data_IF_651402470446
#
_entry.id   IF_651402470446
#
_cell.length_a   1.000
_cell.length_b   1.000
_cell.length_c   1.000
_cell.angle_alpha   90.00
_cell.angle_beta   90.00
_cell.angle_gamma   90.00
#
_symmetry.space_group_name_H-M   'P 1'
#
loop_
_entity.id
_entity.type
_entity.pdbx_description
1 polymer ?
#
# COMPACT_ATOMS: atom_id res chain seq x y z
N UNK A 1 15.87 1.31 -12.75
CA UNK A 1 16.27 -0.01 -12.79
C UNK A 1 15.26 -0.50 -11.44
N UNK A 2 14.21 -1.42 -12.03
CA UNK A 2 12.93 -1.52 -11.22
C UNK A 2 13.37 -2.66 -10.05
N UNK A 3 13.91 -1.83 -8.53
CA UNK A 3 14.21 -3.15 -7.84
C UNK A 3 13.63 -4.02 -7.24
N UNK A 4 13.20 -5.17 -7.94
CA UNK A 4 12.47 -6.35 -7.28
C UNK A 4 13.01 -6.68 -5.87
N UNK A 5 12.33 -6.43 -4.99
CA UNK A 5 12.72 -7.35 -3.82
C UNK A 5 12.43 -8.83 -4.17
N UNK A 6 12.93 -10.07 -3.52
CA UNK A 6 12.80 -11.33 -3.64
C UNK A 6 11.95 -12.12 -2.12
N UNK A 7 10.87 -12.60 -2.81
CA UNK A 7 10.06 -12.85 -1.47
C UNK A 7 10.61 -13.78 -0.92
N UNK A 8 10.60 -14.05 0.90
CA UNK A 8 11.08 -15.01 1.53
C UNK A 8 10.23 -15.77 2.23
N UNK A 9 10.16 -16.55 3.21
CA UNK A 9 9.84 -17.20 3.88
C UNK A 9 8.92 -15.87 5.17
N UNK A 10 9.24 -15.26 5.32
CA UNK A 10 9.14 -14.12 6.24
C UNK A 10 8.11 -13.07 5.60
N UNK A 11 8.68 -13.13 4.21
CA UNK A 11 8.03 -12.06 3.20
C UNK A 11 7.59 -12.39 2.13
N UNK A 12 6.29 -13.54 2.26
CA UNK A 12 6.37 -14.26 0.96
C UNK A 12 5.40 -13.56 0.04
N UNK A 13 4.54 -12.26 -0.10
CA UNK A 13 3.91 -11.67 -1.22
C UNK A 13 5.06 -10.56 -1.77
N UNK A 14 4.53 -10.23 -2.97
CA UNK A 14 5.28 -9.02 -3.28
C UNK A 14 3.84 -7.79 -3.93
N UNK A 15 4.82 -6.40 -3.36
CA UNK A 15 2.97 -5.58 -3.78
C UNK A 15 4.01 -4.39 -4.31
N UNK A 16 3.36 -3.54 -5.37
CA UNK A 16 3.83 -2.38 -6.18
C UNK A 16 3.87 -1.13 -5.21
N UNK A 17 5.15 -0.19 -4.68
CA UNK A 17 4.63 1.28 -4.40
C UNK A 17 4.79 1.56 -5.72
N UNK A 18 3.69 2.77 -5.24
CA UNK A 18 3.80 4.79 -5.90
C UNK A 18 3.95 5.83 -5.33
N UNK A 19 4.76 6.38 -6.26
CA UNK A 19 5.26 7.98 -5.24
C UNK A 19 4.15 8.67 -6.33
N UNK A 20 3.89 9.86 -6.33
CA UNK A 20 3.30 10.99 -6.61
C UNK A 20 4.09 12.15 -6.92
N UNK A 21 4.12 12.22 -8.41
CA UNK A 21 4.69 13.89 -9.03
C UNK A 21 3.49 14.70 -8.43
N UNK A 22 3.60 15.82 -7.55
CA UNK A 22 2.62 16.74 -7.38
C UNK A 22 2.92 18.37 -8.34
N UNK A 23 1.80 18.26 -8.51
CA UNK A 23 1.65 19.65 -9.90
C UNK A 23 0.84 20.18 -8.95
N UNK A 24 1.31 21.73 -9.22
CA UNK A 24 0.17 22.48 -8.30
C UNK A 24 -0.50 23.75 -9.62
N UNK A 25 -1.50 23.53 -10.21
CA UNK A 25 -1.95 24.23 -11.31
C UNK A 25 -2.11 25.67 -10.59
N UNK A 26 -2.33 26.70 -11.56
CA UNK A 26 -2.59 28.04 -11.75
C UNK A 26 -3.76 28.38 -10.59
N UNK A 27 -4.70 27.85 -10.36
CA UNK A 27 -5.61 28.09 -9.54
C UNK A 27 -5.48 27.09 -8.36
N UNK A 28 -4.12 26.85 -7.97
CA UNK A 28 -4.33 25.89 -6.78
C UNK A 28 -4.53 24.65 -6.83
N UNK A 29 -5.17 23.77 -7.82
CA UNK A 29 -5.65 22.84 -7.59
C UNK A 29 -4.11 22.05 -7.65
N UNK A 30 -3.86 20.67 -6.92
CA UNK A 30 -2.73 20.08 -6.57
C UNK A 30 -3.46 18.63 -7.42
N UNK A 31 -2.55 18.63 -8.64
CA UNK A 31 -2.64 17.58 -9.73
C UNK A 31 -1.65 16.43 -8.89
N UNK A 32 -1.91 14.83 -8.91
CA UNK A 32 -1.03 13.90 -8.51
C UNK A 32 -1.15 12.63 -9.39
N UNK A 33 -0.05 12.62 -10.11
CA UNK A 33 0.55 11.75 -11.23
C UNK A 33 0.96 10.51 -10.56
N UNK A 34 0.85 9.31 -10.53
CA UNK A 34 1.25 8.52 -9.38
C UNK A 34 2.20 7.50 -10.13
N UNK A 35 3.55 7.21 -10.07
CA UNK A 35 5.01 6.72 -10.84
C UNK A 35 5.27 5.75 -10.00
N UNK A 36 5.20 4.27 -10.70
CA UNK A 36 5.62 3.13 -9.91
C UNK A 36 7.19 3.57 -9.66
N UNK A 37 7.55 3.07 -8.28
CA UNK A 37 8.46 3.35 -7.97
C UNK A 37 9.41 1.78 -7.86
N UNK A 38 8.84 1.03 -7.33
CA UNK A 38 9.39 -0.57 -7.15
C UNK A 38 8.44 -1.29 -6.56
N UNK A 39 8.73 -2.64 -6.77
CA UNK A 39 8.02 -3.77 -5.54
C UNK A 39 8.61 -4.75 -4.94
N UNK A 40 8.13 -4.69 -4.09
CA UNK A 40 8.44 -4.83 -2.06
C UNK A 40 7.91 -6.19 -2.06
N UNK A 41 9.11 -6.65 -1.22
CA UNK A 41 8.71 -8.04 -0.78
C UNK A 41 7.80 -7.79 0.70
N UNK A 42 6.60 -8.01 0.88
CA UNK A 42 5.71 -8.13 1.90
C UNK A 42 4.74 -9.11 2.82
N UNK A 43 4.48 -8.85 3.75
CA UNK A 43 3.58 -9.79 4.47
C UNK A 43 2.34 -9.42 4.76
N UNK A 44 1.21 -9.28 4.27
CA UNK A 44 -0.14 -8.79 5.06
C UNK A 44 -1.06 -9.42 4.77
N UNK A 45 -1.91 -9.56 6.20
CA UNK A 45 -2.77 -10.16 6.40
C UNK A 45 -4.23 -9.29 6.98
N UNK A 46 -5.21 -9.59 7.16
CA UNK A 46 -6.45 -8.69 7.62
C UNK A 46 -5.81 -8.22 8.97
N UNK A 47 -6.45 -6.71 9.45
CA UNK A 47 -5.95 -6.73 10.37
C UNK A 47 -7.17 -7.45 11.40
N UNK A 48 -6.89 -7.91 12.17
CA UNK A 48 -7.97 -8.50 13.40
C UNK A 48 -8.97 -7.64 13.64
N UNK A 49 -10.23 -7.95 13.39
CA UNK A 49 -11.34 -7.25 13.22
C UNK A 49 -11.99 -8.21 14.53
N UNK A 50 -13.00 -7.74 15.79
CA UNK A 50 -13.61 -8.23 16.13
C UNK A 50 -14.50 -8.86 15.92
N UNK A 51 -14.77 -9.40 14.81
CA UNK A 51 -16.27 -9.71 13.88
C UNK A 51 -17.04 -8.76 13.12
N UNK A 52 -15.70 -7.29 12.95
CA UNK A 52 -16.80 -5.82 12.29
C UNK A 52 -17.15 -6.21 11.27
N UNK A 53 -18.49 -5.73 10.37
CA UNK A 53 -18.80 -5.47 9.05
C UNK A 53 -17.46 -4.74 8.56
N UNK A 54 -17.24 -5.36 7.22
CA UNK A 54 -16.69 -4.33 6.25
C UNK A 54 -17.73 -3.23 5.82
N UNK A 55 -18.83 -3.04 5.92
CA UNK A 55 -19.41 -2.19 5.42
C UNK A 55 -20.49 -2.23 6.60
N UNK A 56 -20.25 -0.46 7.07
CA UNK A 56 -21.33 -0.51 8.17
C UNK A 56 -22.19 0.82 7.05
N UNK A 57 -23.70 0.29 7.48
CA UNK A 57 -24.34 1.04 6.76
C UNK A 57 -25.21 2.04 7.80
N UNK A 58 -24.53 3.16 7.76
CA UNK A 58 -24.75 4.42 8.49
C UNK A 58 -25.53 5.94 7.52
N UNK A 59 -25.81 6.87 7.50
CA UNK A 59 -25.65 7.83 7.09
C UNK A 59 -24.56 8.20 5.56
N UNK A 60 -23.75 7.82 5.78
CA UNK A 60 -22.51 7.59 4.86
C UNK A 60 -22.06 6.04 4.87
N UNK A 61 -21.90 5.10 3.68
CA UNK A 61 -21.88 4.04 3.46
C UNK A 61 -19.90 3.90 3.88
N UNK A 62 -19.49 4.05 4.93
CA UNK A 62 -18.42 3.62 4.31
C UNK A 62 -17.45 1.90 4.72
N UNK A 63 -16.49 2.01 3.37
CA UNK A 63 -15.89 0.59 3.46
C UNK A 63 -14.38 0.65 3.97
N UNK A 64 -14.27 -0.22 5.46
CA UNK A 64 -13.37 -0.23 6.24
C UNK A 64 -12.67 -1.52 5.89
N UNK A 65 -11.88 -1.68 4.85
CA UNK A 65 -10.73 -2.52 5.04
C UNK A 65 -9.31 -2.20 5.19
N UNK A 66 -9.30 -2.58 6.42
CA UNK A 66 -7.79 -2.14 6.62
C UNK A 66 -6.94 -4.10 6.88
N UNK A 67 -5.33 -3.64 6.43
CA UNK A 67 -5.00 -4.85 6.23
C UNK A 67 -2.99 -4.26 7.61
N UNK A 68 -2.97 -5.39 7.97
CA UNK A 68 -1.73 -5.37 9.33
C UNK A 68 -0.74 -6.04 8.05
N UNK A 69 0.63 -5.55 8.21
CA UNK A 69 1.73 -5.78 7.50
C UNK A 69 3.16 -5.90 7.89
N UNK A 70 3.53 -6.50 7.23
CA UNK A 70 5.05 -6.04 7.47
C UNK A 70 6.17 -5.92 6.05
N UNK A 71 6.83 -4.98 5.73
CA UNK A 71 8.21 -5.01 4.61
C UNK A 71 9.45 -4.98 4.98
N UNK A 72 10.01 -5.06 3.93
CA UNK A 72 11.97 -5.26 4.47
C UNK A 72 12.43 -4.03 4.33
N UNK A 73 11.56 -3.11 3.49
CA UNK A 73 12.23 -1.34 3.15
C UNK A 73 11.43 -0.54 4.07
N UNK A 74 11.81 1.03 4.02
CA UNK A 74 10.96 2.22 4.51
C UNK A 74 10.46 2.33 2.96
N UNK A 75 9.29 2.29 2.71
CA UNK A 75 8.30 2.50 1.75
C UNK A 75 8.24 4.11 1.08
N UNK A 76 8.59 5.14 2.52
CA UNK A 76 8.54 6.24 1.74
C UNK A 76 10.03 6.94 1.39
N UNK A 77 10.84 6.07 1.32
CA UNK A 77 12.42 6.19 0.87
C UNK A 77 12.28 6.19 -0.43
N UNK A 78 11.86 6.80 -1.65
CA UNK A 78 12.15 5.97 -3.02
C UNK A 78 13.37 5.31 -3.26
N UNK A 79 13.39 4.72 -4.52
CA UNK A 79 14.33 3.69 -4.75
C UNK A 79 15.50 5.00 -5.55
N UNK A 80 14.96 6.26 -5.86
CA UNK A 80 15.88 7.31 -5.93
C UNK A 80 15.91 8.36 -4.56
N UNK A 81 16.39 7.49 -3.63
CA UNK A 81 16.37 8.32 -2.10
C UNK A 81 15.52 9.56 -1.89
N UNK A 82 13.89 9.75 -2.37
CA UNK A 82 13.57 10.90 -2.22
C UNK A 82 12.67 10.66 -0.93
N UNK A 83 12.64 11.15 -0.61
CA UNK A 83 11.78 11.46 0.76
C UNK A 83 10.18 11.50 0.51
N UNK A 84 9.27 10.62 1.08
CA UNK A 84 7.87 11.41 0.88
C UNK A 84 6.82 10.79 2.14
N UNK A 85 5.86 11.78 2.02
CA UNK A 85 5.11 12.02 3.12
C UNK A 85 4.33 10.69 3.29
N UNK A 86 4.21 10.14 4.47
CA UNK A 86 2.76 8.94 4.17
C UNK A 86 2.14 8.94 3.55
N UNK A 87 1.60 10.10 3.29
CA UNK A 87 0.59 10.40 2.35
C UNK A 87 0.36 10.34 1.08
N UNK A 88 1.62 9.76 0.66
CA UNK A 88 2.24 10.22 -0.88
C UNK A 88 2.94 8.74 -1.27
N UNK A 89 2.04 7.97 -0.49
CA UNK A 89 2.69 6.48 -0.88
C UNK A 89 1.38 5.90 -0.96
N UNK A 90 1.49 4.96 -1.93
CA UNK A 90 0.66 4.01 -2.47
C UNK A 90 0.47 2.41 -2.60
N UNK A 91 -0.15 1.76 -2.26
CA UNK A 91 0.64 0.10 -2.67
C UNK A 91 -0.76 -0.66 -3.35
N UNK A 92 -0.20 -1.08 -4.11
CA UNK A 92 -1.45 -1.58 -5.12
C UNK A 92 -0.58 -3.17 -5.61
N UNK A 93 -1.59 -4.04 -6.44
CA UNK A 93 -0.85 -5.04 -6.89
C UNK A 93 0.02 -6.10 -6.38
N UNK A 94 -0.81 -6.20 -4.84
CA UNK A 94 -0.57 -7.27 -3.69
C UNK A 94 -0.96 -8.51 -4.28
N UNK A 95 0.57 -9.55 -4.51
CA UNK A 95 0.92 -11.04 -5.47
C UNK A 95 1.00 -11.50 -4.39
N UNK A 96 0.51 -12.97 -4.76
CA UNK A 96 1.23 -14.72 -3.95
C UNK A 96 2.64 -14.67 -4.48
N UNK A 97 3.16 -16.23 -4.50
CA UNK A 97 3.98 -16.46 -4.76
C UNK A 97 4.14 -17.11 -6.14
N UNK A 98 3.09 -17.41 -6.70
CA UNK A 98 2.33 -17.53 -8.25
C UNK A 98 1.74 -16.44 -8.84
N UNK A 99 2.44 -15.59 -8.01
CA UNK A 99 2.04 -14.00 -9.23
C UNK A 99 0.51 -13.64 -9.14
N UNK A 100 -0.65 -14.34 -8.29
CA UNK A 100 -1.68 -13.69 -8.57
C UNK A 100 -2.13 -13.09 -7.91
N UNK A 101 -2.91 -11.92 -8.41
CA UNK A 101 -3.83 -10.56 -7.15
C UNK A 101 -4.60 -11.09 -6.07
N UNK A 102 -4.05 -11.19 -4.62
CA UNK A 102 -4.52 -11.46 -3.65
C UNK A 102 -5.98 -10.53 -3.37
N UNK A 103 -6.07 -9.29 -3.55
CA UNK A 103 -7.21 -8.29 -3.58
C UNK A 103 -7.38 -7.90 -5.07
N UNK A 104 -8.34 -7.78 -5.18
CA UNK A 104 -9.00 -7.57 -6.19
C UNK A 104 -10.72 -7.02 -6.50
N UNK A 105 -10.54 -5.56 -6.86
CA UNK A 105 -11.89 -4.92 -6.47
C UNK A 105 -12.92 -5.79 -7.46
N UNK A 106 -14.05 -6.07 -7.16
CA UNK A 106 -15.47 -7.20 -7.54
C UNK A 106 -16.00 -6.23 -8.33
N UNK A 107 -16.24 -4.95 -8.21
CA UNK A 107 -17.15 -3.84 -8.97
C UNK A 107 -16.28 -2.38 -9.02
N UNK A 108 -17.46 -1.44 -9.40
CA UNK A 108 -16.89 -0.64 -9.75
C UNK A 108 -16.06 0.11 -10.57
N UNK A 109 -14.77 1.30 -10.78
CA UNK A 109 -14.60 1.45 -11.91
C UNK A 109 -13.65 1.41 -11.96
N UNK A 110 -13.09 0.12 -10.82
CA UNK A 110 -11.30 -0.49 -10.60
C UNK A 110 -11.58 -2.10 -10.71
N UNK A 111 -13.18 -2.26 -10.80
CA UNK A 111 -13.49 -3.55 -11.39
C UNK A 111 -12.27 -4.94 -12.32
N UNK A 112 -11.95 -5.69 -11.61
CA UNK A 112 -11.05 -6.81 -11.81
C UNK A 112 -10.08 -6.01 -12.22
N UNK A 113 -9.26 -5.55 -11.42
CA UNK A 113 -7.78 -4.80 -11.26
C UNK A 113 -7.45 -4.86 -9.85
N UNK A 114 -6.43 -4.61 -9.16
CA UNK A 114 -5.41 -5.07 -7.88
C UNK A 114 -6.03 -3.62 -6.93
N UNK A 115 -6.66 -3.95 -5.95
CA UNK A 115 -7.09 -2.80 -5.03
C UNK A 115 -5.90 -1.97 -4.71
N UNK A 116 -6.61 -0.80 -4.55
CA UNK A 116 -5.40 0.36 -4.52
C UNK A 116 -5.53 0.62 -2.69
N UNK A 117 -4.19 0.78 -1.74
CA UNK A 117 -4.08 0.79 -0.61
C UNK A 117 -3.35 2.32 -0.63
N UNK A 118 -4.07 2.78 0.51
CA UNK A 118 -3.36 3.88 1.19
C UNK A 118 -2.29 3.44 2.59
N UNK A 119 -1.29 4.11 2.86
CA UNK A 119 -0.58 3.89 3.96
C UNK A 119 -0.69 4.69 5.26
N UNK A 120 -1.66 3.90 5.91
CA UNK A 120 -1.89 5.01 7.49
C UNK A 120 -1.30 4.76 8.64
N UNK A 121 -0.07 3.70 8.85
CA UNK A 121 0.84 3.45 9.33
C UNK A 121 2.33 2.85 9.32
N UNK A 122 3.36 3.37 9.62
CA UNK A 122 4.48 2.75 8.87
C UNK A 122 5.77 2.79 10.42
N UNK A 123 6.14 1.95 11.06
CA UNK A 123 6.66 2.33 12.14
C UNK A 123 7.92 0.92 11.86
N UNK A 124 9.07 1.30 12.30
CA UNK A 124 10.46 0.33 12.63
C UNK A 124 10.26 -0.55 13.24
N UNK A 125 10.58 -1.67 13.12
CA UNK A 125 10.89 -3.14 14.45
C UNK A 125 12.38 -3.24 14.31
N UNK A 126 12.58 -2.90 15.67
CA UNK A 126 14.23 -2.82 16.36
C UNK A 126 14.38 -4.23 16.56
N UNK A 127 15.53 -5.27 16.24
CA UNK A 127 15.51 -6.49 16.91
C UNK A 127 16.24 -6.19 18.20
N UNK A 128 17.07 -7.35 18.61
CA UNK A 128 17.14 -7.29 19.92
C UNK A 128 18.10 -6.31 19.85
N UNK A 129 19.25 -6.84 19.13
CA UNK A 129 20.76 -6.10 18.34
C UNK A 129 20.81 -4.66 18.57
N UNK A 130 19.40 -3.84 17.94
CA UNK A 130 19.38 -2.46 18.24
C UNK A 130 19.01 -2.24 16.63
N UNK A 131 19.52 -3.15 15.51
CA UNK A 131 19.26 -2.81 14.10
C UNK A 131 17.46 -3.34 13.78
N UNK A 132 17.20 -2.09 12.67
CA UNK A 132 15.90 -2.04 12.00
C UNK A 132 15.68 -3.98 10.99
N UNK A 133 15.10 -4.70 11.81
CA UNK A 133 15.03 -5.59 10.94
C UNK A 133 13.93 -5.69 10.01
N UNK A 134 12.78 -4.84 9.93
CA UNK A 134 11.24 -4.77 9.24
C UNK A 134 11.03 -3.58 9.74
N UNK A 135 9.60 -3.19 8.63
CA UNK A 135 8.75 -2.17 8.88
C UNK A 135 7.27 -2.73 9.25
N UNK A 136 6.82 -2.36 10.50
CA UNK A 136 5.34 -2.95 10.34
C UNK A 136 4.85 -1.54 9.70
N UNK A 137 3.43 -2.48 8.83
CA UNK A 137 2.87 -1.30 8.36
C UNK A 137 1.02 -1.36 8.45
N UNK A 138 0.17 -0.59 8.42
CA UNK A 138 -1.04 -0.51 8.38
C UNK A 138 -1.41 -0.17 7.14
N UNK A 139 -2.01 -0.46 6.36
CA UNK A 139 -2.82 -0.08 5.03
C UNK A 139 -4.26 -0.27 5.21
N UNK A 140 -4.73 0.78 4.39
CA UNK A 140 -6.31 0.50 4.24
C UNK A 140 -6.67 1.06 2.73
N UNK A 141 -7.73 0.02 2.80
CA UNK A 141 -8.46 0.35 1.23
C UNK A 141 -8.61 2.10 1.23
N UNK A 142 -8.19 2.21 -0.10
CA UNK A 142 -8.68 3.92 -0.69
C UNK A 142 -9.85 4.23 -0.90
N UNK A 143 -10.72 4.82 -0.69
CA UNK A 143 -11.68 5.42 -1.09
C UNK A 143 -11.79 5.85 -2.52
N UNK A 144 -11.17 6.22 -2.83
CA UNK A 144 -11.14 6.63 -4.06
C UNK A 144 -10.10 5.37 -4.98
N UNK A 145 -10.45 4.41 -5.92
CA UNK A 145 -10.38 3.65 -6.34
C UNK A 145 -10.19 3.82 -7.72
N UNK A 146 -10.69 5.21 -8.51
CA UNK A 146 -10.97 5.76 -10.23
C UNK A 146 -9.29 6.06 -10.14
N UNK A 147 -8.33 6.38 -9.27
CA UNK A 147 -6.96 6.59 -9.54
C UNK A 147 -6.46 6.02 -11.13
N UNK A 148 -6.10 6.78 -12.15
CA UNK A 148 -5.04 6.23 -12.65
C UNK A 148 -3.92 5.88 -12.36
N UNK A 149 -3.69 4.59 -12.03
CA UNK A 149 -2.03 4.17 -11.87
C UNK A 149 -1.86 3.07 -12.65
#
# INVERSE_FOLDING_TARGET
>A
MVICETPDFAFPMQADVYHPIVEQGAYGNVKKTWVLDRTIACSFASAGTAFKEEVTPNLNITQNKVLLGRCKTDIRISSLEARSSITNVIITNIKDQNCNDIYIETSGPRSGKATIFEVATQEPFSGPFGNIEYYKLVIRRSENQAVDI
#
